data_IF_144747762703
#
_entry.id   IF_144747762703
#
_cell.length_a   1.000
_cell.length_b   1.000
_cell.length_c   1.000
_cell.angle_alpha   90.00
_cell.angle_beta   90.00
_cell.angle_gamma   90.00
#
_symmetry.space_group_name_H-M   'P 1'
#
loop_
_entity.id
_entity.type
_entity.pdbx_description
1 polymer ?
#
# COMPACT_ATOMS: atom_id res chain seq x y z
N UNK A 1 96.64 -45.13 32.17
CA UNK A 1 96.12 -44.12 31.76
C UNK A 1 95.48 -43.97 30.52
N UNK A 2 95.62 -44.23 29.67
CA UNK A 2 94.92 -44.56 28.45
C UNK A 2 93.49 -44.70 27.87
N UNK A 3 93.12 -45.44 29.05
CA UNK A 3 91.73 -46.22 29.08
C UNK A 3 90.98 -45.04 29.71
N UNK A 4 91.24 -44.14 30.72
CA UNK A 4 90.47 -43.23 31.62
C UNK A 4 90.32 -42.05 30.00
N UNK A 5 91.21 -41.87 29.47
CA UNK A 5 91.20 -40.81 28.00
C UNK A 5 89.66 -40.88 27.16
N UNK A 6 89.65 -42.62 27.07
CA UNK A 6 89.01 -43.15 25.85
C UNK A 6 87.83 -42.98 26.54
N UNK A 7 87.40 -43.51 27.79
CA UNK A 7 86.22 -43.49 28.40
C UNK A 7 85.51 -41.72 28.56
N UNK A 8 86.74 -41.02 29.16
CA UNK A 8 85.93 -39.30 28.87
C UNK A 8 86.01 -38.94 27.59
N UNK A 9 86.77 -39.18 26.52
CA UNK A 9 85.80 -38.70 25.60
C UNK A 9 84.72 -39.30 24.91
N UNK A 10 84.21 -40.68 24.90
CA UNK A 10 83.41 -40.91 24.66
C UNK A 10 82.17 -40.41 25.70
N UNK A 11 82.67 -40.55 26.81
CA UNK A 11 81.41 -39.14 27.60
C UNK A 11 81.22 -38.18 27.05
N UNK A 12 82.13 -37.12 26.75
CA UNK A 12 82.11 -35.87 25.98
C UNK A 12 81.26 -36.13 24.70
N UNK A 13 81.82 -36.80 23.98
CA UNK A 13 81.01 -37.04 22.46
C UNK A 13 79.77 -37.44 23.00
N UNK A 14 79.13 -38.13 23.87
CA UNK A 14 77.75 -38.50 24.10
C UNK A 14 77.18 -37.49 25.00
N UNK A 15 77.69 -36.88 25.42
CA UNK A 15 77.29 -35.09 26.09
C UNK A 15 76.53 -33.98 25.24
N UNK A 16 77.72 -33.95 24.05
CA UNK A 16 77.13 -33.49 22.70
C UNK A 16 76.69 -33.79 21.75
N UNK A 17 76.01 -35.00 21.73
CA UNK A 17 75.00 -35.23 21.03
C UNK A 17 73.64 -34.93 22.07
N UNK A 18 73.33 -35.74 22.93
CA UNK A 18 72.57 -34.90 23.41
C UNK A 18 72.52 -33.37 23.79
N UNK A 19 72.80 -33.16 24.09
CA UNK A 19 72.90 -31.02 24.22
C UNK A 19 72.17 -31.05 22.98
N UNK A 20 73.01 -31.45 21.80
CA UNK A 20 72.19 -31.30 20.26
C UNK A 20 70.89 -31.57 19.95
N UNK A 21 70.75 -32.66 20.51
CA UNK A 21 69.31 -33.31 20.20
C UNK A 21 68.60 -32.42 20.86
N UNK A 22 68.48 -31.95 22.78
CA UNK A 22 67.69 -31.02 22.99
C UNK A 22 67.59 -29.43 22.59
N UNK A 23 68.59 -29.36 21.82
CA UNK A 23 68.44 -28.04 20.97
C UNK A 23 67.81 -28.05 19.91
N UNK A 24 67.57 -29.05 19.37
CA UNK A 24 66.87 -29.27 18.21
C UNK A 24 65.40 -29.71 18.85
N UNK A 25 65.52 -30.46 19.30
CA UNK A 25 63.51 -30.65 20.32
C UNK A 25 62.86 -29.63 20.66
N UNK A 26 63.92 -28.54 21.34
CA UNK A 26 63.46 -27.24 21.85
C UNK A 26 63.18 -25.94 20.54
N UNK A 27 64.05 -26.02 19.60
CA UNK A 27 63.92 -25.39 18.21
C UNK A 27 62.16 -25.70 17.79
N UNK A 28 61.94 -26.96 17.67
CA UNK A 28 60.89 -27.52 16.78
C UNK A 28 59.60 -27.62 17.60
N UNK A 29 60.06 -27.48 19.22
CA UNK A 29 58.80 -26.81 20.21
C UNK A 29 58.63 -25.85 20.10
N UNK A 30 59.66 -24.75 20.14
CA UNK A 30 59.00 -23.77 19.95
C UNK A 30 58.54 -23.38 18.71
N UNK A 31 58.68 -23.94 17.64
CA UNK A 31 58.25 -23.64 16.59
C UNK A 31 56.73 -23.68 16.22
N UNK A 32 56.17 -25.21 17.11
CA UNK A 32 54.58 -25.23 17.35
C UNK A 32 54.30 -24.27 17.81
N UNK A 33 54.76 -23.91 19.12
CA UNK A 33 54.38 -23.17 20.23
C UNK A 33 54.05 -21.44 18.94
N UNK A 34 54.43 -21.37 18.47
CA UNK A 34 54.43 -20.24 17.55
C UNK A 34 53.08 -20.29 16.38
N UNK A 35 53.34 -21.63 16.20
CA UNK A 35 52.31 -21.62 15.08
C UNK A 35 51.15 -21.87 15.88
N UNK A 36 50.90 -22.25 16.79
CA UNK A 36 49.51 -22.39 17.72
C UNK A 36 49.32 -20.99 18.42
N UNK A 37 49.83 -19.91 19.16
CA UNK A 37 49.72 -19.05 18.98
C UNK A 37 49.58 -17.92 17.98
N UNK A 38 50.07 -18.05 17.04
CA UNK A 38 49.05 -17.21 15.99
C UNK A 38 47.77 -17.67 15.38
N UNK A 39 47.56 -19.05 15.55
CA UNK A 39 46.46 -19.32 15.16
C UNK A 39 45.62 -19.20 16.51
N UNK A 40 45.69 -19.32 17.91
CA UNK A 40 44.91 -18.61 18.50
C UNK A 40 44.71 -17.28 18.56
N UNK A 41 45.11 -16.59 17.74
CA UNK A 41 45.33 -15.04 17.84
C UNK A 41 43.99 -14.59 16.33
N UNK A 42 44.41 -15.82 15.17
CA UNK A 42 43.87 -15.80 13.90
C UNK A 42 42.22 -16.04 14.28
N UNK A 43 41.86 -17.31 15.38
CA UNK A 43 41.04 -17.51 16.10
C UNK A 43 39.91 -16.47 17.04
N UNK A 44 40.48 -15.71 17.64
CA UNK A 44 40.39 -15.15 18.30
C UNK A 44 39.34 -13.52 17.66
N UNK A 45 40.51 -13.43 16.59
CA UNK A 45 40.26 -12.01 15.67
C UNK A 45 38.65 -12.55 15.04
N UNK A 46 38.75 -13.67 14.33
CA UNK A 46 37.67 -14.19 13.64
C UNK A 46 36.21 -14.17 14.60
N UNK A 47 36.63 -14.79 16.21
CA UNK A 47 35.56 -15.01 16.64
C UNK A 47 34.55 -13.35 17.13
N UNK A 48 36.10 -12.21 17.10
CA UNK A 48 35.82 -10.81 17.52
C UNK A 48 34.58 -10.44 16.09
N UNK A 49 35.02 -10.87 15.07
CA UNK A 49 34.24 -10.12 13.60
C UNK A 49 32.89 -11.28 14.00
N UNK A 50 32.87 -12.54 14.05
CA UNK A 50 31.35 -12.98 13.87
C UNK A 50 30.64 -12.75 15.23
N UNK A 51 30.85 -11.84 16.13
CA UNK A 51 30.14 -11.51 17.36
C UNK A 51 29.60 -10.01 17.66
N UNK A 52 30.78 -9.59 16.11
CA UNK A 52 30.25 -7.98 15.73
C UNK A 52 28.77 -8.32 15.04
N UNK A 53 29.46 -9.08 13.62
CA UNK A 53 28.37 -9.52 12.49
C UNK A 53 26.92 -9.76 13.16
N UNK A 54 27.10 -10.60 14.52
CA UNK A 54 25.83 -11.63 15.32
C UNK A 54 24.87 -9.74 15.57
N UNK A 55 25.84 -9.39 15.71
CA UNK A 55 25.09 -8.26 16.68
C UNK A 55 24.72 -7.67 15.97
N UNK A 56 24.53 -7.04 15.02
CA UNK A 56 24.52 -6.01 13.90
C UNK A 56 23.50 -6.80 12.95
N UNK A 57 23.06 -7.93 13.07
CA UNK A 57 22.34 -8.67 12.69
C UNK A 57 20.48 -8.82 13.71
N UNK A 58 21.61 -9.05 15.02
CA UNK A 58 20.26 -8.74 15.98
C UNK A 58 19.70 -7.70 15.98
N UNK A 59 20.51 -6.41 15.86
CA UNK A 59 19.54 -5.45 15.95
C UNK A 59 18.88 -4.93 14.55
N UNK A 60 19.54 -5.53 13.75
CA UNK A 60 18.37 -5.32 12.26
C UNK A 60 16.84 -6.14 12.43
N UNK A 61 17.18 -7.42 12.80
CA UNK A 61 15.91 -8.12 13.19
C UNK A 61 15.22 -7.29 14.11
N UNK A 62 15.65 -6.62 15.10
CA UNK A 62 14.53 -5.79 16.08
C UNK A 62 13.66 -4.77 15.63
N UNK A 63 14.90 -4.09 14.61
CA UNK A 63 14.39 -2.79 13.70
C UNK A 63 13.31 -3.68 12.68
N UNK A 64 13.21 -4.52 11.94
CA UNK A 64 12.34 -5.24 11.29
C UNK A 64 10.97 -5.70 11.78
N UNK A 65 11.43 -6.41 13.42
CA UNK A 65 10.35 -6.80 13.82
C UNK A 65 9.54 -5.56 14.31
N UNK A 66 9.61 -4.64 14.66
CA UNK A 66 9.17 -3.27 15.09
C UNK A 66 8.13 -2.41 13.97
N UNK A 67 9.17 -2.46 12.68
CA UNK A 67 8.25 -2.43 11.39
C UNK A 67 7.31 -2.80 10.81
N UNK A 68 7.55 -4.60 11.11
CA UNK A 68 6.87 -5.28 11.40
C UNK A 68 5.36 -5.06 11.17
N UNK A 69 5.44 -4.82 12.70
CA UNK A 69 4.18 -4.75 13.70
C UNK A 69 3.39 -3.41 13.65
N UNK A 70 4.27 -2.27 12.82
CA UNK A 70 3.24 -1.27 12.68
C UNK A 70 2.86 -1.17 11.46
N UNK A 71 3.43 -1.75 10.61
CA UNK A 71 2.66 -2.26 9.47
C UNK A 71 1.06 -3.08 9.65
N UNK A 72 1.39 -4.14 10.52
CA UNK A 72 0.04 -5.12 10.78
C UNK A 72 -1.03 -4.00 11.53
N UNK A 73 -0.51 -2.74 12.65
CA UNK A 73 -1.48 -1.86 12.73
C UNK A 73 -1.76 -1.32 11.75
N UNK A 74 -1.04 -0.86 10.78
CA UNK A 74 -1.90 0.46 9.46
C UNK A 74 -2.83 -0.50 8.93
N UNK A 75 -2.31 -1.84 8.27
CA UNK A 75 -3.23 -2.71 7.55
C UNK A 75 -4.79 -3.35 8.09
N UNK A 76 -4.32 -2.97 9.38
CA UNK A 76 -5.82 -3.21 10.51
C UNK A 76 -6.52 -1.93 10.72
N UNK A 77 -5.90 -0.81 10.26
CA UNK A 77 -6.67 0.24 10.29
C UNK A 77 -7.54 0.59 9.21
N UNK A 78 -6.58 0.64 7.99
CA UNK A 78 -7.43 0.15 6.38
C UNK A 78 -8.46 -0.46 6.18
N UNK A 79 -7.89 -1.47 6.80
CA UNK A 79 -9.23 -2.71 6.75
C UNK A 79 -11.07 -1.85 7.32
N UNK A 80 -10.48 -1.47 8.35
CA UNK A 80 -11.58 -0.50 9.14
C UNK A 80 -12.13 -0.12 8.50
N UNK A 81 -11.30 1.24 7.86
CA UNK A 81 -11.58 2.07 6.78
C UNK A 81 -12.78 1.89 5.71
N UNK A 82 -11.94 0.38 5.30
CA UNK A 82 -12.68 0.30 4.09
C UNK A 82 -14.11 -0.13 4.49
N UNK A 83 -14.06 -0.72 5.99
CA UNK A 83 -15.12 -2.00 5.90
C UNK A 83 -16.69 -0.03 6.12
N UNK A 84 -16.07 0.77 6.57
CA UNK A 84 -17.20 2.01 7.25
C UNK A 84 -17.35 2.67 5.67
N UNK A 85 -16.26 3.02 4.65
CA UNK A 85 -17.08 3.53 3.42
C UNK A 85 -17.54 2.17 2.73
N UNK A 86 -17.36 1.21 2.65
CA UNK A 86 -18.29 0.00 2.45
C UNK A 86 -19.73 0.05 2.51
N UNK A 87 -19.83 0.68 3.76
CA UNK A 87 -21.16 0.83 4.28
C UNK A 87 -21.90 2.06 4.53
N UNK A 88 -21.28 3.19 4.00
CA UNK A 88 -21.35 4.76 3.44
C UNK A 88 -22.24 4.60 2.09
N UNK A 89 -21.28 3.41 1.05
CA UNK A 89 -21.63 3.71 0.19
C UNK A 89 -23.50 3.24 -0.39
N UNK A 90 -23.08 2.03 0.37
CA UNK A 90 -24.60 1.06 0.92
C UNK A 90 -25.98 1.80 1.18
N UNK A 91 -25.45 2.82 1.91
CA UNK A 91 -26.23 3.33 2.30
C UNK A 91 -26.72 4.69 1.46
N UNK A 92 -25.40 5.48 0.89
CA UNK A 92 -26.29 6.46 -0.52
C UNK A 92 -26.60 5.64 -1.72
N UNK A 93 -26.48 4.08 -1.89
CA UNK A 93 -26.68 3.80 -2.90
C UNK A 93 -28.89 3.63 -2.72
N UNK A 94 -28.78 3.29 -1.36
CA UNK A 94 -30.25 2.63 -0.98
C UNK A 94 -31.08 4.39 -0.95
N UNK A 95 -30.56 5.58 -0.25
CA UNK A 95 -31.09 6.72 -0.88
C UNK A 95 -31.33 7.55 -1.71
N UNK A 96 -30.32 6.81 -3.16
CA UNK A 96 -30.79 7.16 -4.23
C UNK A 96 -31.35 6.31 -4.54
N UNK A 97 -31.62 5.40 -4.32
CA UNK A 97 -33.22 4.65 -5.17
C UNK A 97 -34.35 4.77 -4.39
N UNK A 98 -34.34 5.40 -3.26
CA UNK A 98 -35.29 6.36 -2.88
C UNK A 98 -35.98 7.63 -3.22
N UNK A 99 -34.90 8.02 -3.73
CA UNK A 99 -34.87 9.48 -4.60
C UNK A 99 -35.52 9.80 -6.03
N UNK A 100 -34.46 8.16 -6.44
CA UNK A 100 -34.77 7.45 -7.62
C UNK A 100 -36.48 7.41 -8.15
N UNK A 101 -37.07 6.49 -6.91
CA UNK A 101 -38.48 6.07 -6.96
C UNK A 101 -39.42 7.36 -6.84
N UNK A 102 -38.86 8.55 -6.20
CA UNK A 102 -39.75 9.56 -5.56
C UNK A 102 -40.13 10.60 -6.79
N UNK A 103 -39.01 10.25 -7.31
CA UNK A 103 -39.07 11.23 -8.37
C UNK A 103 -39.83 11.35 -9.55
N UNK A 104 -39.65 9.97 -9.89
CA UNK A 104 -40.99 8.91 -10.83
C UNK A 104 -41.55 8.90 -10.57
N UNK A 105 -42.42 8.82 -9.37
CA UNK A 105 -44.32 9.28 -9.11
C UNK A 105 -44.57 10.45 -8.58
N UNK A 106 -43.32 11.39 -8.32
CA UNK A 106 -43.79 13.09 -8.58
C UNK A 106 -44.03 13.26 -10.14
N UNK A 107 -42.87 12.78 -11.39
CA UNK A 107 -43.31 13.17 -12.64
C UNK A 107 -44.58 12.48 -12.90
N UNK A 108 -44.97 11.03 -12.67
CA UNK A 108 -46.13 10.40 -13.20
C UNK A 108 -47.37 11.27 -12.59
N UNK A 109 -47.52 11.38 -11.42
CA UNK A 109 -48.49 12.28 -10.61
C UNK A 109 -48.62 14.13 -11.09
N UNK A 110 -47.55 14.44 -11.49
CA UNK A 110 -47.39 15.68 -12.38
C UNK A 110 -48.11 15.72 -13.38
N UNK A 111 -47.57 14.30 -14.54
CA UNK A 111 -48.45 14.18 -15.85
C UNK A 111 -49.91 14.15 -15.67
N UNK A 112 -49.99 13.26 -15.00
CA UNK A 112 -51.56 13.24 -14.45
C UNK A 112 -52.60 13.86 -14.14
N UNK A 113 -52.23 15.35 -13.71
CA UNK A 113 -53.01 16.31 -12.59
C UNK A 113 -52.70 17.27 -14.27
N UNK A 114 -51.52 17.21 -14.64
CA UNK A 114 -51.48 18.37 -15.86
C UNK A 114 -52.44 17.74 -16.96
N UNK A 115 -52.79 16.61 -17.66
CA UNK A 115 -53.66 16.11 -18.00
C UNK A 115 -54.87 15.93 -18.17
N UNK A 116 -55.61 16.07 -16.37
CA UNK A 116 -56.73 16.10 -16.11
C UNK A 116 -56.51 17.53 -16.06
N UNK A 117 -55.79 18.74 -15.83
CA UNK A 117 -56.22 20.09 -16.14
C UNK A 117 -56.29 20.33 -17.55
N UNK A 118 -56.04 20.14 -18.45
CA UNK A 118 -55.93 20.56 -19.75
C UNK A 118 -57.14 19.91 -20.16
N UNK A 119 -57.56 18.88 -20.02
CA UNK A 119 -58.84 17.90 -20.84
C UNK A 119 -59.51 18.97 -20.17
N UNK A 120 -59.67 19.22 -18.95
CA UNK A 120 -60.87 20.10 -18.29
C UNK A 120 -60.76 21.77 -18.83
N UNK A 121 -59.77 22.33 -19.10
CA UNK A 121 -59.55 23.60 -19.76
C UNK A 121 -60.09 23.33 -21.16
N UNK A 122 -59.52 22.63 -21.71
CA UNK A 122 -60.39 22.34 -23.07
C UNK A 122 -61.74 21.94 -23.15
N UNK A 123 -62.56 20.71 -22.67
CA UNK A 123 -63.96 20.99 -22.04
C UNK A 123 -64.60 22.35 -21.63
N UNK A 124 -63.54 23.23 -20.81
CA UNK A 124 -64.72 24.68 -20.87
C UNK A 124 -64.33 25.38 -21.85
N UNK A 125 -63.50 25.72 -22.66
CA UNK A 125 -63.66 26.05 -24.07
C UNK A 125 -64.34 25.53 -24.96
N UNK A 126 -64.80 24.77 -25.06
CA UNK A 126 -65.42 23.90 -25.85
C UNK A 126 -67.16 24.26 -26.06
N UNK A 127 -67.61 24.50 -24.39
CA UNK A 127 -68.70 25.22 -23.80
C UNK A 127 -68.75 26.39 -24.36
N UNK A 128 -68.05 27.56 -23.66
CA UNK A 128 -67.69 28.65 -24.20
C UNK A 128 -67.31 29.43 -25.59
N UNK A 129 -66.81 28.57 -26.44
CA UNK A 129 -66.78 28.68 -27.80
C UNK A 129 -67.09 27.43 -28.66
N UNK A 130 -68.32 27.43 -29.07
CA UNK A 130 -68.27 26.16 -29.92
C UNK A 130 -68.17 25.70 -31.13
N UNK A 131 -67.58 26.97 -31.79
CA UNK A 131 -67.13 27.02 -32.85
C UNK A 131 -65.47 27.04 -33.05
N UNK A 132 -64.61 26.25 -31.72
CA UNK A 132 -63.17 26.79 -31.57
C UNK A 132 -62.73 25.17 -31.90
N UNK A 133 -62.02 25.21 -32.71
CA UNK A 133 -61.48 23.59 -33.37
C UNK A 133 -60.30 23.44 -32.76
N UNK A 134 -60.91 22.51 -31.24
CA UNK A 134 -59.92 21.85 -30.48
C UNK A 134 -58.80 21.02 -31.30
N UNK A 135 -58.94 20.65 -32.44
CA UNK A 135 -58.04 19.88 -33.40
C UNK A 135 -56.64 20.74 -33.53
N UNK A 136 -56.78 21.97 -33.73
CA UNK A 136 -55.72 22.66 -34.27
C UNK A 136 -55.23 22.98 -32.74
N UNK A 137 -55.35 22.46 -31.51
CA UNK A 137 -54.45 22.43 -30.31
C UNK A 137 -53.41 21.89 -30.67
N UNK A 138 -52.51 22.70 -30.43
CA UNK A 138 -50.67 21.98 -30.50
C UNK A 138 -50.08 22.09 -29.04
N UNK A 139 -50.03 20.78 -28.23
CA UNK A 139 -49.31 20.80 -27.08
C UNK A 139 -48.15 21.22 -27.13
N UNK A 140 -47.27 21.13 -27.92
CA UNK A 140 -45.99 21.52 -28.32
C UNK A 140 -45.65 22.61 -28.03
N UNK A 141 -46.79 23.64 -28.11
CA UNK A 141 -46.72 25.32 -28.38
C UNK A 141 -46.93 26.10 -27.20
N UNK A 142 -46.29 27.18 -27.20
CA UNK A 142 -46.53 27.99 -25.84
C UNK A 142 -46.80 29.40 -26.80
N UNK A 143 -47.40 30.35 -25.77
CA UNK A 143 -47.55 31.78 -26.66
C UNK A 143 -46.61 32.65 -25.85
N UNK A 144 -45.37 33.49 -26.51
CA UNK A 144 -44.18 33.97 -25.91
C UNK A 144 -44.57 35.10 -26.84
N UNK A 145 -44.47 36.43 -25.64
CA UNK A 145 -44.64 37.97 -26.48
C UNK A 145 -45.93 38.45 -27.43
N UNK A 146 -46.62 37.08 -27.05
CA UNK A 146 -47.63 36.96 -28.59
C UNK A 146 -47.68 36.19 -29.52
N UNK A 147 -46.63 35.79 -30.20
CA UNK A 147 -46.03 34.58 -30.74
C UNK A 147 -46.03 33.39 -30.23
N UNK A 148 -46.80 32.55 -31.31
CA UNK A 148 -46.90 31.13 -30.71
C UNK A 148 -45.24 30.13 -31.45
N UNK A 149 -44.89 29.68 -30.21
CA UNK A 149 -43.21 29.07 -30.50
C UNK A 149 -43.26 27.69 -29.29
N UNK A 150 -42.19 26.70 -30.03
CA UNK A 150 -42.26 25.35 -29.18
C UNK A 150 -41.62 25.34 -28.36
N UNK A 151 -42.31 24.69 -27.09
CA UNK A 151 -42.02 24.65 -25.86
C UNK A 151 -40.93 23.87 -25.54
N UNK A 152 -39.89 24.33 -24.45
CA UNK A 152 -38.09 23.72 -24.91
C UNK A 152 -37.38 24.09 -25.65
N UNK A 153 -37.75 25.14 -26.97
CA UNK A 153 -36.83 25.98 -27.73
C UNK A 153 -36.40 26.76 -27.16
N UNK A 154 -35.67 27.37 -25.77
CA UNK A 154 -35.16 28.44 -25.34
C UNK A 154 -33.72 28.18 -26.08
N UNK A 155 -33.01 28.78 -26.73
CA UNK A 155 -31.95 29.31 -26.79
C UNK A 155 -31.09 29.31 -25.95
N UNK A 156 -30.43 28.18 -25.60
CA UNK A 156 -29.33 28.05 -24.35
C UNK A 156 -28.61 29.71 -24.62
N UNK A 157 -29.21 30.86 -23.91
CA UNK A 157 -27.66 32.33 -23.36
C UNK A 157 -26.82 31.12 -22.65
N UNK A 158 -25.98 30.66 -22.94
CA UNK A 158 -25.16 30.07 -21.72
C UNK A 158 -24.25 31.32 -21.69
N UNK A 159 -24.20 31.83 -20.93
CA UNK A 159 -23.66 32.99 -20.41
C UNK A 159 -22.15 32.58 -20.17
N UNK A 160 -21.97 31.22 -19.87
CA UNK A 160 -20.51 30.93 -18.69
C UNK A 160 -19.83 29.63 -19.49
N UNK A 161 -19.54 29.82 -21.14
CA UNK A 161 -18.44 29.03 -21.92
C UNK A 161 -17.22 29.65 -22.40
N UNK A 162 -15.96 28.95 -21.19
CA UNK A 162 -15.06 29.73 -21.14
C UNK A 162 -13.79 29.71 -22.42
N UNK A 163 -13.44 31.24 -22.74
CA UNK A 163 -12.86 31.21 -23.91
C UNK A 163 -11.72 30.31 -24.48
N UNK A 164 -11.59 29.92 -25.69
CA UNK A 164 -10.50 29.26 -26.42
C UNK A 164 -9.46 29.81 -26.28
#
# INVERSE_FOLDING_TARGET
MEALGKFVQIVASRLMCVGRTTELIGAEQQEAVNKVADQEKSYNMRIAELEKAAKEKDDAVISVVARSKDLEEEVSRLRDQIRLLQAEVKEHDVAKGQLTSHVHELEENGMEMFSYGFDRAVSQIAVLSPKFDSAQLDMTKIVVGGKLVVDGTVEEHDENAPPS
#
